data_IF_488962409140
#
_entry.id   IF_488962409140
#
_cell.length_a   1.000
_cell.length_b   1.000
_cell.length_c   1.000
_cell.angle_alpha   90.00
_cell.angle_beta   90.00
_cell.angle_gamma   90.00
#
_symmetry.space_group_name_H-M   'P 1'
#
loop_
_entity.id
_entity.type
_entity.pdbx_description
1 polymer ?
#
# COMPACT_ATOMS: atom_id res chain seq x y z
N UNK A 1 -22.54 18.03 -15.78
CA UNK A 1 -22.23 17.42 -14.53
C UNK A 1 -22.46 15.98 -14.62
N UNK A 2 -21.77 14.97 -14.56
CA UNK A 2 -22.27 13.77 -14.47
C UNK A 2 -22.51 13.57 -13.10
N UNK A 3 -23.38 12.82 -12.99
CA UNK A 3 -23.85 12.21 -11.45
C UNK A 3 -23.17 11.28 -10.70
N UNK A 4 -22.46 11.84 -9.62
CA UNK A 4 -21.28 10.86 -8.77
C UNK A 4 -22.01 10.13 -8.01
N UNK A 5 -21.89 8.64 -8.40
CA UNK A 5 -22.57 7.43 -8.19
C UNK A 5 -22.41 7.58 -6.62
N UNK A 6 -23.21 7.34 -5.96
CA UNK A 6 -23.14 6.92 -3.98
C UNK A 6 -23.46 5.67 -3.80
N UNK A 7 -22.71 5.67 -2.96
CA UNK A 7 -23.04 3.92 -2.24
C UNK A 7 -24.83 3.76 -2.07
N UNK A 8 -25.21 4.43 -1.62
CA UNK A 8 -26.89 4.29 -1.70
C UNK A 8 -27.74 4.13 -2.86
N UNK A 9 -27.22 4.32 -3.91
CA UNK A 9 -27.87 4.04 -5.29
C UNK A 9 -28.34 2.49 -5.53
N UNK A 10 -29.13 2.34 -6.44
CA UNK A 10 -29.41 0.90 -6.94
C UNK A 10 -28.35 0.42 -7.86
N UNK A 11 -27.38 -0.44 -7.91
CA UNK A 11 -26.45 -0.65 -8.68
C UNK A 11 -26.77 -1.84 -9.63
N UNK A 12 -26.90 -1.83 -11.08
CA UNK A 12 -26.78 -2.26 -12.29
C UNK A 12 -25.05 -2.94 -12.20
N UNK A 13 -24.83 -4.19 -12.89
CA UNK A 13 -23.42 -4.12 -13.59
C UNK A 13 -23.34 -3.27 -14.05
N UNK A 14 -23.19 -2.05 -14.91
CA UNK A 14 -22.66 -1.36 -15.41
C UNK A 14 -22.03 -0.23 -14.52
N UNK A 15 -23.33 -0.18 -13.36
CA UNK A 15 -23.01 1.37 -12.52
C UNK A 15 -21.76 0.83 -11.62
N UNK A 16 -22.23 -0.36 -11.43
CA UNK A 16 -20.99 -1.04 -10.36
C UNK A 16 -19.71 -1.39 -11.37
N UNK A 17 -19.45 -1.46 -11.97
CA UNK A 17 -18.54 -1.42 -13.14
C UNK A 17 -17.88 -0.18 -13.08
N UNK A 18 -18.26 0.73 -13.73
CA UNK A 18 -18.44 2.18 -13.80
C UNK A 18 -17.80 2.39 -11.91
N UNK A 19 -18.40 2.14 -11.11
CA UNK A 19 -17.80 2.57 -9.60
C UNK A 19 -16.51 1.87 -9.42
N UNK A 20 -16.40 0.73 -9.51
CA UNK A 20 -14.89 -0.12 -9.34
C UNK A 20 -13.81 0.12 -10.29
N UNK A 21 -13.87 0.73 -11.89
CA UNK A 21 -12.93 1.04 -12.27
C UNK A 21 -11.97 2.19 -12.26
N UNK A 22 -12.19 3.12 -11.18
CA UNK A 22 -11.00 3.96 -10.96
C UNK A 22 -10.18 3.05 -9.64
N UNK A 23 -10.51 2.16 -8.96
CA UNK A 23 -10.38 1.25 -7.89
C UNK A 23 -9.37 0.16 -8.47
N UNK A 24 -9.70 -0.41 -9.69
CA UNK A 24 -9.33 -1.14 -10.40
C UNK A 24 -7.59 -0.43 -10.86
N UNK A 25 -7.86 0.69 -11.75
CA UNK A 25 -6.49 1.84 -12.01
C UNK A 25 -6.29 1.91 -10.94
N UNK A 26 -6.09 2.39 -9.89
CA UNK A 26 -5.41 2.66 -8.59
C UNK A 26 -4.38 1.38 -8.33
N UNK A 27 -5.14 0.23 -8.42
CA UNK A 27 -3.96 -1.17 -8.23
C UNK A 27 -3.08 -1.58 -9.67
N UNK A 28 -3.80 -1.13 -10.85
CA UNK A 28 -2.92 -2.16 -11.86
C UNK A 28 -1.86 -0.17 -12.01
N UNK A 29 -1.98 0.80 -11.87
CA UNK A 29 -0.84 1.37 -11.80
C UNK A 29 0.34 2.19 -11.07
N UNK A 30 -0.78 1.47 -9.56
CA UNK A 30 0.32 0.88 -8.05
C UNK A 30 1.17 0.04 -8.82
N UNK A 31 1.32 -1.19 -9.48
CA UNK A 31 2.12 -2.47 -10.17
C UNK A 31 2.87 -1.77 -10.66
N UNK A 32 2.74 -1.28 -11.92
CA UNK A 32 3.15 -0.82 -12.90
C UNK A 32 4.47 0.61 -12.56
N UNK A 33 3.86 1.53 -11.52
CA UNK A 33 5.23 2.63 -11.04
C UNK A 33 6.28 1.28 -10.16
N UNK A 34 5.71 0.44 -9.63
CA UNK A 34 6.92 -0.59 -8.60
C UNK A 34 7.59 -1.21 -9.61
N UNK A 35 6.94 -1.88 -10.60
CA UNK A 35 8.19 -1.82 -12.11
C UNK A 35 8.83 -1.27 -12.37
N UNK A 36 8.33 -0.02 -12.47
CA UNK A 36 9.29 1.64 -13.20
C UNK A 36 10.50 1.72 -12.18
N UNK A 37 10.03 1.28 -10.78
CA UNK A 37 11.06 2.06 -9.70
C UNK A 37 11.94 1.07 -9.79
N UNK A 38 11.60 -0.43 -10.06
CA UNK A 38 12.98 -1.78 -10.19
C UNK A 38 13.74 -1.67 -11.40
N UNK A 39 12.97 -1.00 -12.14
CA UNK A 39 13.85 -0.74 -13.52
C UNK A 39 15.16 0.25 -13.31
N UNK A 40 14.89 1.31 -12.83
CA UNK A 40 15.73 2.28 -11.74
C UNK A 40 16.52 1.95 -11.39
N UNK A 41 16.40 1.49 -10.52
CA UNK A 41 17.53 0.84 -9.32
C UNK A 41 17.98 -0.98 -9.70
N UNK A 42 17.63 -1.56 -10.52
CA UNK A 42 18.64 -2.10 -11.23
C UNK A 42 19.65 -1.93 -12.02
N UNK A 43 19.48 -0.87 -12.58
CA UNK A 43 20.15 -0.36 -13.97
C UNK A 43 21.13 1.04 -13.91
N UNK A 44 20.65 1.68 -12.81
CA UNK A 44 21.35 2.72 -12.48
C UNK A 44 22.47 2.37 -11.17
N UNK A 45 21.71 2.23 -9.87
CA UNK A 45 22.13 1.83 -8.50
C UNK A 45 23.60 0.73 -8.90
N UNK A 46 23.18 -0.28 -9.59
CA UNK A 46 24.36 -1.55 -9.45
C UNK A 46 23.60 -2.53 -8.65
N UNK A 47 24.57 -3.40 -9.01
CA UNK A 47 23.76 -5.22 -8.73
C UNK A 47 23.61 -5.58 -7.02
N UNK A 48 24.47 -4.80 -6.41
CA UNK A 48 24.53 -5.00 -4.79
C UNK A 48 23.43 -4.41 -4.07
N UNK A 49 23.21 -3.39 -4.47
CA UNK A 49 22.24 -2.03 -3.96
C UNK A 49 20.54 -2.75 -4.49
N UNK A 50 20.79 -3.20 -6.10
CA UNK A 50 19.39 -4.07 -6.23
C UNK A 50 18.92 -5.40 -5.50
N UNK A 51 20.16 -6.30 -5.53
CA UNK A 51 20.13 -7.18 -4.51
C UNK A 51 19.56 -7.01 -2.88
N UNK A 52 20.22 -6.05 -2.12
CA UNK A 52 20.07 -5.31 -1.08
C UNK A 52 18.42 -5.26 -0.92
N UNK A 53 17.97 -4.23 -1.98
CA UNK A 53 16.54 -3.71 -2.21
C UNK A 53 15.33 -4.61 -1.56
N UNK A 54 16.07 -6.06 -3.17
CA UNK A 54 15.09 -7.21 -3.28
C UNK A 54 14.85 -8.24 -1.82
N UNK A 55 15.88 -7.98 -1.24
CA UNK A 55 16.18 -8.57 0.44
C UNK A 55 15.46 -8.18 1.12
N UNK A 56 15.19 -6.85 1.40
CA UNK A 56 14.49 -6.13 2.37
C UNK A 56 13.23 -5.88 1.96
N UNK A 57 13.04 -5.24 0.88
CA UNK A 57 11.62 -5.04 0.58
C UNK A 57 10.50 -6.09 1.12
N UNK A 58 10.62 -7.23 0.62
CA UNK A 58 9.73 -8.01 1.34
C UNK A 58 9.25 -7.49 3.00
N UNK A 59 10.16 -7.84 3.71
CA UNK A 59 9.75 -7.47 5.29
C UNK A 59 9.05 -5.86 5.33
N UNK A 60 9.66 -5.02 4.54
CA UNK A 60 9.39 -3.47 4.90
C UNK A 60 7.73 -4.15 3.92
N UNK A 61 7.52 -4.17 3.19
CA UNK A 61 5.94 -4.98 2.32
C UNK A 61 4.70 -5.34 3.20
N UNK A 62 5.63 -6.65 4.65
CA UNK A 62 4.94 -7.24 5.61
C UNK A 62 4.70 -6.18 6.63
N UNK A 63 5.24 -5.38 6.96
CA UNK A 63 5.03 -3.62 7.91
C UNK A 63 3.90 -3.26 7.39
N UNK A 64 4.26 -2.62 5.95
CA UNK A 64 3.02 -2.28 5.76
C UNK A 64 1.63 -2.46 5.53
N UNK A 65 1.58 -3.81 5.27
CA UNK A 65 0.37 -4.91 4.80
C UNK A 65 -0.98 -4.60 6.25
N UNK A 66 -0.04 -3.80 7.46
CA UNK A 66 -1.50 -3.86 8.22
C UNK A 66 -2.16 -2.54 7.95
N UNK A 67 -1.54 -1.51 6.71
CA UNK A 67 -2.72 -0.24 6.42
C UNK A 67 -3.86 -1.14 5.94
N UNK A 68 -3.56 -2.20 5.21
CA UNK A 68 -4.57 -3.24 4.31
C UNK A 68 -5.48 -3.54 5.27
N UNK A 69 -4.95 -4.31 6.54
CA UNK A 69 -5.59 -4.77 7.26
C UNK A 69 -6.78 -3.83 8.00
N UNK A 70 -6.20 -2.90 8.51
CA UNK A 70 -7.01 -1.84 8.64
C UNK A 70 -8.25 -0.84 7.33
N UNK A 71 -7.36 -0.65 6.20
CA UNK A 71 -8.12 -0.31 4.92
C UNK A 71 -9.44 -1.15 4.57
N UNK A 72 -9.35 -2.68 4.81
CA UNK A 72 -10.67 -3.43 4.41
C UNK A 72 -11.07 -3.81 5.51
N UNK A 73 -10.81 -4.28 6.82
CA UNK A 73 -11.56 -4.59 7.85
C UNK A 73 -12.19 -3.20 8.45
N UNK A 74 -11.69 -2.28 7.90
CA UNK A 74 -12.02 -0.73 9.07
C UNK A 74 -13.25 -0.42 7.95
N UNK A 75 -13.37 -0.57 6.42
CA UNK A 75 -13.94 0.00 5.55
C UNK A 75 -15.07 -0.73 5.58
N UNK A 76 -15.25 -2.11 5.73
CA UNK A 76 -16.35 -2.43 5.76
C UNK A 76 -17.20 -2.31 7.01
N UNK A 77 -16.30 -2.25 8.03
CA UNK A 77 -17.71 -1.11 9.20
C UNK A 77 -17.84 -0.27 9.35
N UNK A 78 -17.29 0.92 8.60
CA UNK A 78 -17.65 2.07 8.49
C UNK A 78 -18.62 2.06 7.11
N UNK A 79 -18.85 1.63 6.34
CA UNK A 79 -19.55 1.36 4.99
C UNK A 79 -20.74 0.96 6.03
N UNK A 80 -21.15 -0.16 6.25
CA UNK A 80 -21.78 -0.80 7.20
C UNK A 80 -22.99 0.05 7.99
N UNK A 81 -21.91 0.81 8.99
CA UNK A 81 -22.55 2.00 9.67
C UNK A 81 -23.09 3.11 8.89
N UNK A 82 -22.34 3.86 7.77
CA UNK A 82 -22.81 4.47 6.90
C UNK A 82 -24.33 4.24 6.51
N UNK A 83 -24.53 2.73 6.48
CA UNK A 83 -25.79 1.90 5.71
C UNK A 83 -26.88 1.93 6.75
N UNK A 84 -26.58 2.02 8.28
CA UNK A 84 -27.52 2.09 8.87
C UNK A 84 -28.17 3.21 9.24
N UNK A 85 -27.03 4.72 8.50
CA UNK A 85 -27.48 5.97 8.80
C UNK A 85 -26.86 6.51 9.82
N UNK A 86 -26.05 6.22 10.73
CA UNK A 86 -25.25 6.71 11.39
C UNK A 86 -24.03 7.45 11.30
N UNK A 87 -23.81 8.72 10.52
CA UNK A 87 -22.88 9.31 9.81
C UNK A 87 -21.91 9.57 10.70
N UNK A 88 -22.34 10.45 11.98
CA UNK A 88 -21.31 10.54 13.38
C UNK A 88 -20.83 9.60 13.87
N UNK A 89 -20.95 8.32 13.97
CA UNK A 89 -19.78 7.20 14.25
C UNK A 89 -19.63 6.50 13.24
N UNK A 90 -19.59 6.68 11.86
CA UNK A 90 -19.06 5.92 10.72
C UNK A 90 -18.05 6.93 10.76
N UNK A 91 -18.04 8.17 11.04
CA UNK A 91 -17.12 9.18 10.88
C UNK A 91 -15.74 9.00 12.32
N UNK A 92 -16.35 8.55 13.47
CA UNK A 92 -15.93 8.30 15.02
C UNK A 92 -14.71 6.99 14.32
N UNK A 93 -15.32 5.83 13.54
CA UNK A 93 -14.60 4.57 13.61
C UNK A 93 -13.34 5.26 11.88
N UNK A 94 -13.94 5.76 11.51
CA UNK A 94 -12.70 5.89 10.14
C UNK A 94 -12.03 6.93 11.15
N UNK A 95 -11.88 7.84 11.78
CA UNK A 95 -10.92 8.40 12.39
C UNK A 95 -9.99 7.78 13.47
N UNK A 96 -11.07 6.68 14.03
CA UNK A 96 -10.51 5.98 14.76
C UNK A 96 -8.87 5.11 14.42
N UNK A 97 -9.47 4.46 12.95
CA UNK A 97 -9.03 3.54 12.40
C UNK A 97 -7.54 4.09 11.58
N UNK A 98 -7.81 5.43 11.32
CA UNK A 98 -6.31 6.43 10.68
C UNK A 98 -5.65 6.43 11.46
N UNK A 99 -5.85 7.29 12.96
CA UNK A 99 -5.22 7.27 13.94
C UNK A 99 -4.22 6.12 14.47
N UNK A 100 -4.72 4.98 14.71
CA UNK A 100 -4.39 3.86 14.99
C UNK A 100 -3.58 3.14 14.01
N UNK A 101 -4.18 3.05 12.43
CA UNK A 101 -3.03 2.79 11.60
C UNK A 101 -2.01 3.82 11.65
N UNK A 102 -2.13 4.72 11.40
CA UNK A 102 -0.67 6.48 11.68
C UNK A 102 0.24 5.89 13.13
N UNK A 103 -0.29 5.42 14.59
CA UNK A 103 0.23 5.25 15.85
C UNK A 103 1.08 3.96 15.55
N UNK A 104 0.19 2.40 14.92
CA UNK A 104 1.16 1.46 14.13
C UNK A 104 2.06 1.53 13.67
N UNK A 105 1.83 2.42 12.32
CA UNK A 105 2.99 2.58 11.51
C UNK A 105 4.37 3.50 12.04
N UNK A 106 4.21 4.02 13.07
CA UNK A 106 5.35 4.55 13.90
C UNK A 106 5.45 3.94 14.80
N UNK A 107 5.02 3.49 15.62
CA UNK A 107 5.69 2.10 16.31
C UNK A 107 6.46 0.90 15.70
N UNK A 108 5.74 0.84 14.10
CA UNK A 108 7.16 -0.10 13.79
C UNK A 108 8.06 0.47 12.96
N UNK A 109 7.84 1.94 12.42
CA UNK A 109 8.87 2.32 11.95
C UNK A 109 10.12 2.60 13.32
N UNK A 110 9.95 3.41 14.38
CA UNK A 110 10.73 3.20 15.05
C UNK A 110 11.21 1.19 15.82
N UNK A 111 10.68 0.56 15.60
CA UNK A 111 11.11 -0.88 15.99
C UNK A 111 11.81 -1.63 14.98
N UNK A 112 11.29 -1.14 13.31
CA UNK A 112 11.62 -1.29 12.38
C UNK A 112 13.44 -1.04 12.59
N UNK A 113 13.52 0.42 12.48
CA UNK A 113 14.85 0.93 12.50
C UNK A 113 15.67 0.53 13.36
N UNK A 114 15.26 0.49 14.62
CA UNK A 114 16.23 -0.18 15.51
C UNK A 114 16.76 -1.56 15.21
N UNK A 115 15.75 -2.25 15.00
CA UNK A 115 16.24 -3.70 14.42
C UNK A 115 16.80 -4.04 12.55
N UNK A 116 16.71 -2.87 12.12
CA UNK A 116 17.01 -3.28 10.53
C UNK A 116 18.04 -4.04 10.53
N UNK A 117 19.59 -3.66 11.07
CA UNK A 117 20.56 -4.46 11.16
C UNK A 117 20.23 -5.73 11.16
N UNK A 118 20.17 -5.79 12.35
CA UNK A 118 19.99 -7.77 12.85
C UNK A 118 19.11 -8.55 12.23
N UNK A 119 17.93 -7.92 11.15
CA UNK A 119 17.12 -8.55 10.03
C UNK A 119 17.30 -8.34 9.15
N UNK A 120 18.50 -7.50 8.44
CA UNK A 120 18.82 -7.71 7.40
C UNK A 120 19.89 -9.00 7.21
N UNK A 121 20.67 -9.00 8.25
CA UNK A 121 21.65 -9.92 8.65
C UNK A 121 20.75 -11.52 8.43
N UNK A 122 19.80 -11.78 9.80
CA UNK A 122 19.11 -12.67 9.24
C UNK A 122 19.02 -13.38 8.45
N UNK A 123 18.13 -12.06 7.27
CA UNK A 123 17.65 -12.54 5.65
C UNK A 123 19.15 -12.72 4.98
N UNK A 124 20.25 -12.61 5.11
CA UNK A 124 21.65 -12.96 4.49
C UNK A 124 21.96 -11.63 3.84
N UNK A 125 21.93 -10.87 4.55
CA UNK A 125 22.43 -10.02 3.85
C UNK A 125 24.11 -9.47 4.73
N UNK A 126 25.13 -9.41 4.09
CA UNK A 126 26.66 -9.30 4.38
C UNK A 126 27.45 -8.06 3.56
N UNK A 127 28.50 -7.60 4.15
CA UNK A 127 29.29 -6.84 3.55
C UNK A 127 28.72 -5.60 3.17
N UNK A 128 28.99 -4.58 1.86
CA UNK A 128 27.83 -3.92 0.91
C UNK A 128 26.95 -3.51 1.07
N UNK A 129 26.36 -5.33 0.75
CA UNK A 129 24.66 -5.45 0.75
C UNK A 129 24.18 -5.16 1.83
N UNK A 130 24.80 -5.43 3.32
CA UNK A 130 24.51 -4.71 4.42
C UNK A 130 24.09 -3.90 4.39
N UNK A 131 25.05 -3.01 4.42
CA UNK A 131 25.02 -1.43 4.20
C UNK A 131 23.96 -1.15 3.42
N UNK A 132 23.93 -1.43 2.50
CA UNK A 132 23.09 -0.51 1.48
C UNK A 132 21.57 -1.39 1.59
N UNK A 133 21.41 -2.90 1.98
CA UNK A 133 19.86 -3.18 2.61
C UNK A 133 19.28 -2.00 3.62
N UNK A 134 20.66 -1.78 5.01
CA UNK A 134 20.25 -0.61 6.09
C UNK A 134 19.76 0.52 6.03
N UNK A 135 20.70 0.48 4.76
CA UNK A 135 20.35 2.37 4.17
C UNK A 135 19.43 2.61 3.83
N UNK A 136 18.63 1.92 2.42
CA UNK A 136 17.67 1.75 2.06
C UNK A 136 16.16 1.72 3.02
N UNK A 137 16.22 0.74 4.20
CA UNK A 137 15.38 0.55 4.76
C UNK A 137 14.79 1.54 5.62
N UNK A 138 15.97 2.08 6.03
CA UNK A 138 15.81 3.60 7.40
C UNK A 138 15.13 4.02 6.60
N UNK A 139 15.53 4.54 5.60
CA UNK A 139 14.72 5.85 4.66
C UNK A 139 13.22 5.43 4.67
N UNK A 140 13.12 4.38 3.79
CA UNK A 140 11.68 3.57 3.79
C UNK A 140 11.00 3.74 5.21
N UNK A 141 11.83 3.23 6.23
CA UNK A 141 10.70 2.86 7.95
C UNK A 141 10.81 4.06 8.34
N UNK A 142 11.06 5.33 7.85
CA UNK A 142 11.11 6.90 8.32
C UNK A 142 9.95 7.07 8.08
N UNK A 143 9.18 7.08 7.08
CA UNK A 143 8.10 7.55 6.36
C UNK A 143 6.72 6.23 6.31
N UNK A 144 7.28 5.09 6.64
CA UNK A 144 6.05 4.04 7.02
C UNK A 144 4.90 4.50 7.63
N UNK A 145 4.73 5.46 8.47
CA UNK A 145 3.15 5.95 8.94
C UNK A 145 2.71 6.12 7.92
N UNK A 146 3.44 6.72 6.98
CA UNK A 146 2.52 7.47 5.49
C UNK A 146 2.27 6.38 4.38
N UNK A 147 3.28 5.44 4.61
CA UNK A 147 2.75 4.15 4.01
C UNK A 147 1.84 2.97 4.10
N UNK A 148 1.46 3.24 5.27
CA UNK A 148 0.54 2.55 6.14
C UNK A 148 -0.97 2.71 5.53
N UNK A 149 -0.84 4.35 5.83
CA UNK A 149 -1.68 5.42 5.60
C UNK A 149 -2.29 5.42 4.25
N UNK A 150 -1.11 5.64 3.46
CA UNK A 150 -1.47 5.18 1.75
C UNK A 150 -2.26 3.55 1.67
N UNK A 151 -2.23 2.69 1.89
CA UNK A 151 -2.51 1.54 1.99
C UNK A 151 -4.13 1.56 2.53
N UNK A 152 -4.22 2.34 3.88
CA UNK A 152 -5.81 2.02 4.54
C UNK A 152 -6.29 3.08 3.63
N UNK A 153 -5.92 4.47 2.95
CA UNK A 153 -6.78 5.37 2.48
C UNK A 153 -7.36 4.24 0.92
N UNK A 154 -6.70 3.70 0.44
CA UNK A 154 -6.79 2.59 -1.03
C UNK A 154 -8.34 2.49 -0.73
N UNK A 155 -8.84 1.99 0.01
CA UNK A 155 -10.23 1.60 0.59
C UNK A 155 -10.82 2.17 1.30
N UNK A 156 -10.87 3.29 1.84
CA UNK A 156 -11.27 4.85 2.17
C UNK A 156 -11.92 5.26 1.41
N UNK A 157 -10.71 5.80 0.02
CA UNK A 157 -11.29 6.66 -0.72
C UNK A 157 -12.92 5.79 -1.64
N UNK A 158 -13.22 4.77 -1.50
CA UNK A 158 -14.42 4.02 -2.10
C UNK A 158 -14.94 4.19 -1.16
N UNK A 159 -15.52 4.05 0.32
CA UNK A 159 -15.88 3.59 1.10
C UNK A 159 -16.47 5.79 1.41
N UNK A 160 -15.78 6.98 1.43
CA UNK A 160 -16.12 7.61 1.23
C UNK A 160 -16.83 8.32 -0.24
N UNK A 161 -17.10 7.59 -1.25
CA UNK A 161 -17.71 8.11 -2.34
C UNK A 161 -16.58 8.69 -3.29
N UNK A 162 -15.38 8.50 -3.29
CA UNK A 162 -14.47 9.44 -3.89
C UNK A 162 -13.40 8.76 -4.35
N UNK A 163 -13.75 7.33 -5.42
CA UNK A 163 -12.44 6.33 -5.59
C UNK A 163 -11.77 7.28 -6.62
N UNK A 164 -12.57 8.18 -7.51
CA UNK A 164 -11.42 8.96 -8.86
C UNK A 164 -10.83 9.75 -8.00
N UNK A 165 -10.99 10.35 -6.92
CA UNK A 165 -9.74 11.17 -6.13
C UNK A 165 -8.86 10.13 -5.30
N UNK A 166 -8.96 9.05 -5.08
CA UNK A 166 -7.79 7.72 -4.93
C UNK A 166 -7.32 7.89 -6.45
N UNK A 167 -7.61 7.27 -7.03
CA UNK A 167 -7.14 7.09 -8.41
C UNK A 167 -5.92 8.64 -8.67
N UNK A 168 -6.24 9.57 -8.32
CA UNK A 168 -5.35 10.93 -8.88
C UNK A 168 -4.74 10.74 -7.56
N UNK A 169 -4.77 10.50 -6.47
CA UNK A 169 -4.07 10.73 -5.29
C UNK A 169 -2.42 9.68 -5.51
N UNK A 170 -3.03 8.22 -6.21
CA UNK A 170 -2.85 7.36 -6.61
C UNK A 170 -1.61 7.15 -7.39
N UNK A 171 -2.01 8.12 -9.17
CA UNK A 171 -1.48 8.73 -9.93
C UNK A 171 -0.06 9.63 -9.19
N UNK A 172 -0.65 10.34 -8.42
CA UNK A 172 0.43 11.75 -8.22
C UNK A 172 1.14 11.38 -7.12
N UNK A 173 1.54 10.15 -6.64
CA UNK A 173 2.54 9.71 -5.85
C UNK A 173 2.93 8.98 -6.76
N UNK A 174 2.31 7.67 -7.56
CA UNK A 174 2.97 7.06 -8.37
C UNK A 174 4.45 7.80 -9.59
N UNK A 175 3.28 9.02 -9.76
CA UNK A 175 4.27 9.98 -10.80
C UNK A 175 5.40 10.91 -9.67
N UNK A 176 5.51 11.02 -8.71
CA UNK A 176 5.98 11.40 -7.92
C UNK A 176 7.26 10.59 -7.65
N UNK A 177 7.27 9.56 -7.89
CA UNK A 177 8.48 8.25 -7.42
C UNK A 177 9.05 8.39 -8.54
N UNK A 178 8.50 7.80 -9.94
CA UNK A 178 9.45 7.80 -11.10
C UNK A 178 9.59 9.32 -11.45
N UNK A 179 9.33 10.36 -11.21
CA UNK A 179 9.83 11.45 -11.55
C UNK A 179 11.38 11.40 -10.49
N UNK A 180 10.96 11.87 -9.90
CA UNK A 180 12.46 11.72 -8.73
C UNK A 180 13.60 10.45 -8.55
N UNK A 181 12.93 9.00 -9.06
CA UNK A 181 13.72 8.31 -9.75
C UNK A 181 14.78 8.91 -10.66
N UNK A 182 14.04 8.82 -11.33
CA UNK A 182 14.46 9.75 -12.47
C UNK A 182 15.47 10.85 -12.34
N UNK A 183 15.22 11.50 -11.40
CA UNK A 183 16.14 12.93 -11.12
C UNK A 183 17.21 12.30 -10.39
N UNK A 184 17.00 11.97 -9.53
CA UNK A 184 17.76 11.63 -7.88
C UNK A 184 18.67 10.35 -8.45
N UNK A 185 18.35 9.56 -9.38
CA UNK A 185 19.45 8.50 -9.61
C UNK A 185 19.75 8.54 -10.55
N UNK A 186 19.46 8.87 -11.58
CA UNK A 186 20.30 9.91 -12.83
C UNK A 186 21.35 10.37 -12.64
N UNK A 187 21.05 11.75 -12.05
CA UNK A 187 21.75 13.09 -11.55
C UNK A 187 22.93 12.79 -10.50
N UNK A 188 22.66 12.07 -9.00
CA UNK A 188 23.60 11.79 -8.22
C UNK A 188 24.84 10.92 -8.84
N UNK A 189 25.87 11.39 -7.64
CA UNK A 189 26.73 10.38 -8.06
C UNK A 189 26.64 9.03 -7.35
N UNK A 190 27.17 7.86 -7.98
CA UNK A 190 27.22 6.29 -7.54
C UNK A 190 26.81 6.74 -6.34
N UNK A 191 27.81 6.64 -4.94
CA UNK A 191 27.40 5.95 -3.57
C UNK A 191 25.67 6.75 -3.20
N UNK A 192 25.21 7.68 -3.70
CA UNK A 192 24.06 8.36 -3.53
C UNK A 192 22.54 7.74 -3.99
N UNK A 193 23.19 7.13 -5.13
CA UNK A 193 21.87 6.59 -5.74
C UNK A 193 20.78 5.56 -5.33
N UNK A 194 21.30 4.80 -4.56
CA UNK A 194 20.68 4.16 -3.59
C UNK A 194 19.78 4.68 -2.60
N UNK A 195 20.57 5.40 -2.15
CA UNK A 195 19.90 6.95 -1.36
C UNK A 195 18.77 7.48 -1.90
N UNK A 196 18.88 8.17 -2.83
CA UNK A 196 18.23 8.77 -4.33
C UNK A 196 16.72 7.90 -4.35
N UNK A 197 17.02 6.77 -5.17
CA UNK A 197 15.92 5.46 -4.88
C UNK A 197 15.02 5.56 -3.85
N UNK A 198 15.33 4.84 -2.49
CA UNK A 198 14.88 5.25 -1.25
C UNK A 198 13.95 6.52 -0.84
N UNK A 199 14.96 7.69 -1.24
CA UNK A 199 14.27 8.89 -0.79
C UNK A 199 13.11 9.55 -1.79
N UNK A 200 13.25 8.68 -2.79
CA UNK A 200 11.88 8.85 -3.99
C UNK A 200 10.68 8.27 -3.55
N UNK A 201 10.80 7.26 -3.19
CA UNK A 201 9.90 6.03 -2.84
C UNK A 201 9.75 6.73 -1.49
N UNK A 202 10.49 7.27 -0.83
CA UNK A 202 9.69 7.73 0.40
C UNK A 202 8.57 8.74 0.54
N UNK A 203 9.37 9.93 -0.65
CA UNK A 203 8.74 10.93 -1.17
C UNK A 203 6.87 10.88 -1.42
N UNK A 204 7.53 9.42 -2.90
CA UNK A 204 5.75 9.60 -3.01
C UNK A 204 5.22 8.42 -1.77
N UNK A 205 5.43 8.03 -1.09
CA UNK A 205 4.63 7.46 0.14
C UNK A 205 3.99 8.33 0.92
N UNK A 206 4.82 9.66 1.32
CA UNK A 206 4.30 10.45 2.04
C UNK A 206 3.05 11.74 1.01
N UNK A 207 2.80 11.51 -0.34
CA UNK A 207 2.18 12.30 -1.03
C UNK A 207 1.07 11.20 -1.00
N UNK A 208 1.42 9.76 -1.20
CA UNK A 208 0.55 9.10 -0.79
C UNK A 208 -0.88 9.09 0.20
N UNK A 209 -0.26 8.84 1.11
CA UNK A 209 -0.64 8.89 2.70
C UNK A 209 -0.98 10.55 3.09
N UNK A 210 0.12 11.36 2.52
CA UNK A 210 -0.15 12.89 3.53
C UNK A 210 -0.88 13.41 2.79
N UNK A 211 -1.35 13.90 1.57
CA UNK A 211 -2.68 14.32 0.91
C UNK A 211 -3.92 13.73 1.34
N UNK A 212 -3.97 12.55 1.28
CA UNK A 212 -5.85 12.14 2.25
C UNK A 212 -5.63 12.25 3.29
N UNK A 213 -4.85 11.83 4.19
CA UNK A 213 -5.00 12.71 5.82
C UNK A 213 -4.83 14.03 5.44
N UNK A 214 -4.50 15.31 4.45
CA UNK A 214 -5.05 16.53 4.85
C UNK A 214 -5.63 16.97 3.86
N UNK A 215 -6.71 16.61 3.41
CA UNK A 215 -7.94 16.38 2.32
C UNK A 215 -8.94 15.71 3.83
N UNK A 216 -8.89 14.45 4.50
CA UNK A 216 -10.01 14.49 5.13
C UNK A 216 -10.16 14.96 7.04
N UNK A 217 -8.82 16.03 6.94
CA UNK A 217 -8.70 16.64 7.99
C UNK A 217 -9.25 17.86 7.98
N UNK A 218 -9.66 18.18 6.38
CA UNK A 218 -10.22 19.67 6.49
C UNK A 218 -11.18 20.01 6.06
N UNK A 219 -12.30 20.93 6.12
CA UNK A 219 -13.78 21.31 5.44
C UNK A 219 -13.58 20.54 4.01
N UNK A 220 -13.73 19.03 3.95
CA UNK A 220 -14.49 18.66 2.22
C UNK A 220 -15.58 18.38 1.71
N UNK A 221 -16.09 17.65 0.73
CA UNK A 221 -17.13 17.52 0.24
C UNK A 221 -17.66 15.88 0.52
N UNK A 222 -16.42 15.38 1.08
CA UNK A 222 -17.25 13.75 1.09
C UNK A 222 -18.06 13.87 2.36
N UNK A 223 -18.24 12.35 1.97
CA UNK A 223 -19.09 11.83 3.62
C UNK A 223 -18.52 10.93 4.82
N UNK A 224 -17.07 11.27 4.76
CA UNK A 224 -15.98 10.92 5.68
C UNK A 224 -15.14 12.30 6.10
N UNK A 225 -15.53 12.48 7.33
CA UNK A 225 -13.98 13.53 7.29
C UNK A 225 -13.09 13.07 9.31
N UNK A 226 -12.45 13.83 9.59
CA UNK A 226 -11.40 13.42 10.75
C UNK A 226 -12.49 13.99 11.31
N UNK A 227 -12.16 13.12 12.73
CA UNK A 227 -13.20 13.58 14.04
C UNK A 227 -12.24 13.07 14.58
N UNK A 228 -12.39 13.80 16.07
CA UNK A 228 -12.47 13.51 17.36
C UNK A 228 -13.11 12.33 17.91
N UNK A 229 -11.83 11.41 18.21
CA UNK A 229 -13.06 9.71 18.65
C UNK A 229 -11.66 9.74 20.05
N UNK A 230 -12.83 8.20 20.83
CA UNK A 230 -12.12 8.23 21.67
C UNK A 230 -11.69 6.35 21.53
N UNK A 231 -10.69 6.04 22.19
CA UNK A 231 -10.23 4.27 21.76
C UNK A 231 -10.93 3.32 22.27
N UNK A 232 -11.82 3.08 20.96
CA UNK A 232 -13.13 1.72 20.96
C UNK A 232 -11.79 0.30 20.75
N UNK A 233 -11.49 -0.45 22.04
CA UNK A 233 -10.53 -1.57 21.35
C UNK A 233 -11.70 -2.81 20.65
N UNK A 234 -12.95 -2.46 20.88
CA UNK A 234 -13.96 -3.71 20.02
C UNK A 234 -13.98 -3.43 18.66
N UNK A 235 -14.20 -2.07 18.40
CA UNK A 235 -13.65 -1.50 17.14
C UNK A 235 -12.99 -2.24 16.58
N UNK A 236 -11.78 -1.68 17.05
CA UNK A 236 -10.14 -2.15 16.69
C UNK A 236 -9.94 -3.80 16.05
N UNK A 237 -10.25 -4.74 17.25
CA UNK A 237 -10.22 -5.78 17.17
C UNK A 237 -11.24 -6.29 16.15
N UNK A 238 -12.94 -6.02 15.91
CA UNK A 238 -13.41 -6.36 14.70
C UNK A 238 -12.68 -6.00 13.65
N UNK A 239 -11.97 -4.73 13.25
CA UNK A 239 -11.31 -4.54 11.73
C UNK A 239 -9.94 -5.19 11.73
N UNK A 240 -9.35 -5.69 12.35
CA UNK A 240 -8.23 -6.68 12.63
C UNK A 240 -9.26 -7.84 12.31
N UNK A 241 -10.17 -8.45 12.68
CA UNK A 241 -10.41 -9.57 12.71
C UNK A 241 -11.43 -9.85 10.69
N UNK A 242 -11.96 -8.91 10.61
CA UNK A 242 -12.62 -8.73 9.30
C UNK A 242 -11.32 -8.26 8.05
N UNK A 243 -9.69 -7.65 8.56
CA UNK A 243 -9.27 -7.54 7.55
C UNK A 243 -7.80 -8.76 7.99
N UNK A 244 -8.13 -9.74 8.84
CA UNK A 244 -6.85 -11.02 8.50
C UNK A 244 -7.03 -11.59 7.81
N UNK A 245 -7.70 -11.96 6.46
CA UNK A 245 -8.14 -12.39 5.49
C UNK A 245 -6.97 -11.91 4.19
N UNK A 246 -6.92 -10.57 4.32
CA UNK A 246 -6.27 -9.50 3.63
C UNK A 246 -4.77 -9.50 3.75
N UNK A 247 -4.31 -9.57 5.24
CA UNK A 247 -3.36 -9.42 6.23
C UNK A 247 -2.56 -10.53 6.44
N UNK A 248 -3.22 -11.71 6.37
CA UNK A 248 -2.59 -13.39 5.94
C UNK A 248 -2.19 -13.57 4.49
N UNK A 249 -3.68 -13.28 3.55
CA UNK A 249 -2.89 -13.40 2.36
C UNK A 249 -2.05 -12.53 1.44
N UNK A 250 -1.46 -11.61 2.00
CA UNK A 250 -0.53 -10.58 1.51
C UNK A 250 0.86 -11.72 2.23
N UNK A 251 0.81 -11.80 3.11
CA UNK A 251 1.80 -12.37 4.04
C UNK A 251 2.07 -13.99 3.39
N UNK A 252 1.52 -14.37 2.86
CA UNK A 252 1.35 -15.85 1.83
C UNK A 252 2.26 -15.76 0.76
N UNK A 253 1.06 -14.73 0.38
CA UNK A 253 2.16 -14.11 -1.42
C UNK A 253 3.49 -13.87 -1.62
N UNK A 254 3.65 -13.47 -0.38
CA UNK A 254 5.14 -12.85 -0.40
C UNK A 254 6.21 -14.08 0.48
N UNK A 255 5.47 -14.80 1.42
CA UNK A 255 6.22 -16.18 1.97
C UNK A 255 6.53 -17.22 0.83
N UNK A 256 5.61 -17.55 0.15
CA UNK A 256 5.25 -18.50 -1.38
C UNK A 256 6.13 -17.51 -2.38
N UNK A 257 6.00 -16.78 -3.12
CA UNK A 257 7.36 -16.28 -3.90
C UNK A 257 8.64 -16.77 -3.55
N UNK A 258 8.91 -16.38 -2.20
CA UNK A 258 10.35 -16.61 -1.78
C UNK A 258 10.57 -17.80 -1.65
N UNK A 259 9.48 -19.08 -0.92
CA UNK A 259 9.78 -20.47 -1.49
C UNK A 259 10.11 -21.00 -2.98
N UNK A 260 9.17 -20.80 -3.51
CA UNK A 260 9.38 -20.81 -4.90
C UNK A 260 11.08 -20.22 -5.89
N UNK A 261 11.22 -19.11 -5.34
CA UNK A 261 12.95 -18.53 -5.84
C UNK A 261 13.72 -19.63 -5.14
N UNK A 262 13.40 -19.93 -4.02
CA UNK A 262 14.88 -21.08 -3.81
C UNK A 262 14.64 -22.37 -3.87
N UNK A 263 13.30 -22.96 -4.12
CA UNK A 263 13.29 -23.95 -5.39
C UNK A 263 13.48 -23.88 -6.79
N UNK A 264 13.19 -22.97 -7.15
CA UNK A 264 13.46 -22.89 -9.02
C UNK A 264 15.32 -22.67 -8.91
N UNK A 265 15.86 -22.20 -8.35
CA UNK A 265 17.19 -21.87 -7.95
C UNK A 265 17.84 -23.48 -8.32
N UNK A 266 17.28 -24.28 -7.19
CA UNK A 266 17.94 -25.68 -7.10
C UNK A 266 17.37 -26.62 -8.23
N UNK A 267 16.40 -26.43 -8.52
CA UNK A 267 15.89 -27.34 -9.62
C UNK A 267 16.10 -26.90 -11.27
N UNK A 268 16.18 -25.41 -11.53
CA UNK A 268 15.96 -25.10 -13.20
C UNK A 268 17.13 -23.83 -13.06
N UNK A 269 17.63 -23.33 -12.15
CA UNK A 269 18.91 -22.34 -12.27
C UNK A 269 18.61 -21.25 -12.96
N UNK A 270 19.12 -20.20 -13.15
CA UNK A 270 18.53 -18.79 -13.05
C UNK A 270 17.65 -18.81 -14.47
N UNK A 271 17.47 -19.22 -15.15
CA UNK A 271 16.69 -19.50 -16.59
C UNK A 271 15.11 -19.39 -16.24
N UNK A 272 15.00 -20.43 -14.99
CA UNK A 272 14.08 -20.82 -14.29
C UNK A 272 13.53 -19.94 -13.45
N UNK A 273 14.55 -18.85 -12.60
CA UNK A 273 13.56 -17.88 -11.77
C UNK A 273 13.34 -16.66 -12.90
N UNK A 274 14.01 -16.89 -14.07
CA UNK A 274 13.75 -15.60 -14.88
C UNK A 274 12.32 -15.96 -15.63
N UNK A 275 12.47 -17.00 -16.27
CA UNK A 275 10.98 -17.51 -16.52
C UNK A 275 9.90 -17.44 -15.08
N UNK A 276 9.90 -17.41 -14.49
CA UNK A 276 8.91 -17.37 -13.16
C UNK A 276 8.96 -16.06 -12.89
N UNK A 277 9.99 -15.12 -12.62
CA UNK A 277 9.97 -13.58 -13.09
C UNK A 277 9.02 -13.42 -13.77
N UNK A 278 8.84 -13.55 -15.15
CA UNK A 278 7.95 -13.01 -16.26
C UNK A 278 6.43 -13.44 -15.95
N UNK A 279 6.42 -14.58 -15.81
CA UNK A 279 5.35 -15.13 -15.34
C UNK A 279 4.21 -14.38 -14.11
N UNK A 280 5.33 -14.22 -12.75
CA UNK A 280 4.81 -13.39 -11.69
C UNK A 280 4.30 -11.64 -12.06
N UNK A 281 5.29 -11.02 -13.20
CA UNK A 281 4.72 -9.60 -13.64
C UNK A 281 3.51 -9.84 -14.24
N UNK A 282 3.07 -10.99 -14.75
CA UNK A 282 1.44 -11.29 -15.87
C UNK A 282 0.78 -11.51 -14.40
N UNK A 283 0.79 -12.29 -13.88
CA UNK A 283 -0.07 -11.83 -12.55
C UNK A 283 -0.05 -11.67 -11.68
N UNK A 284 1.04 -10.14 -11.60
CA UNK A 284 0.69 -9.13 -10.31
C UNK A 284 -0.36 -8.13 -11.13
N UNK A 285 -0.39 -8.13 -12.60
CA UNK A 285 -1.36 -6.85 -12.95
C UNK A 285 -2.66 -7.68 -13.77
N UNK A 286 -3.07 -9.39 -13.50
CA UNK A 286 -4.24 -9.40 -12.99
C UNK A 286 -4.59 -9.95 -12.16
N UNK A 287 -3.85 -9.76 -11.01
CA UNK A 287 -4.08 -9.57 -9.80
C UNK A 287 -4.61 -8.18 -9.00
N UNK A 288 -4.14 -7.45 -9.23
CA UNK A 288 -3.98 -5.75 -9.72
C UNK A 288 -5.42 -5.37 -9.82
N UNK A 289 -5.91 -6.05 -11.19
CA UNK A 289 -7.28 -6.07 -11.98
C UNK A 289 -8.36 -6.70 -10.79
N UNK A 290 -8.15 -8.03 -10.38
CA UNK A 290 -8.97 -8.73 -9.31
C UNK A 290 -9.47 -7.53 -7.78
N UNK A 291 -8.04 -7.33 -7.43
CA UNK A 291 -7.65 -6.59 -5.76
C UNK A 291 -8.59 -5.36 -6.61
N UNK A 292 -7.91 -4.60 -7.25
CA UNK A 292 -9.11 -3.61 -7.49
C UNK A 292 -10.40 -3.28 -7.34
N UNK A 293 -10.86 -4.39 -8.10
CA UNK A 293 -11.92 -4.75 -8.16
C UNK A 293 -13.05 -4.64 -6.66
N UNK A 294 -12.43 -5.63 -5.88
CA UNK A 294 -12.66 -6.62 -4.49
C UNK A 294 -12.92 -4.72 -3.46
N UNK A 295 -11.48 -4.07 -3.85
CA UNK A 295 -11.75 -2.65 -2.91
C UNK A 295 -13.22 -2.19 -3.54
N UNK A 296 -13.04 -2.27 -4.66
CA UNK A 296 -14.12 -0.89 -5.53
C UNK A 296 -15.83 -2.16 -4.75
N UNK A 297 -16.22 -2.77 -4.80
CA UNK A 297 -17.06 -3.76 -4.30
C UNK A 297 -17.43 -3.55 -2.84
N UNK A 298 -16.36 -3.98 -2.14
CA UNK A 298 -16.83 -4.02 -0.47
C UNK A 298 -17.74 -3.13 -0.03
N UNK A 299 -17.26 -1.34 0.02
CA UNK A 299 -17.56 -0.39 1.02
C UNK A 299 -19.49 -0.97 -0.01
N UNK A 300 -19.69 -1.10 -1.34
CA UNK A 300 -21.37 -1.57 -1.99
C UNK A 300 -21.96 -2.26 -0.70
N UNK A 301 -21.35 -3.50 -1.04
CA UNK A 301 -21.77 -4.55 -0.15
C UNK A 301 -22.11 -4.33 1.22
N UNK A 302 -21.07 -3.77 1.86
CA UNK A 302 -20.77 -3.09 3.17
C UNK A 302 -21.95 -2.24 3.48
N UNK A 303 -22.20 -1.42 2.74
CA UNK A 303 -23.33 0.09 3.19
C UNK A 303 -24.54 -0.83 2.94
N UNK A 304 -25.13 -1.58 2.57
CA UNK A 304 -26.61 -2.85 2.01
C UNK A 304 -27.08 -3.56 2.74
N UNK A 305 -25.65 -3.51 3.50
CA UNK A 305 -25.85 -5.18 4.75
C UNK A 305 -26.15 -4.44 6.13
N UNK A 306 -26.04 -2.84 6.32
CA UNK A 306 -26.62 -2.28 7.16
C UNK A 306 -27.76 -1.30 7.05
#
# INVERSE_FOLDING_TARGET
>A
MKQQIQLSDHFTYGRLIRFTLPSIGMMIFTSIYGVVDGFFVSNYAGKTPFAAVNLIYPLLMILATAGFMFGTGGSAIVAKTLGEGDKPRANRYFSLFVYVSAGLGAILAVLGIAFTRPLARLLGAEGEMLEAAVLYARIILLVLPFNVLQMLFQSFFVTAEKPQLGLAVTVSSGMTNMILDAVLVILLPQEYKLAGAAAATALSQVVGGGVPLLYFGRNNDSILHLSRTACDGKAIARACANGSSEFMSNISMNLVGMLYNIQLIKYAGEDGVAAYGVLMYVSMIFSAAFIGYSIGTAPVFGYHDG
#
